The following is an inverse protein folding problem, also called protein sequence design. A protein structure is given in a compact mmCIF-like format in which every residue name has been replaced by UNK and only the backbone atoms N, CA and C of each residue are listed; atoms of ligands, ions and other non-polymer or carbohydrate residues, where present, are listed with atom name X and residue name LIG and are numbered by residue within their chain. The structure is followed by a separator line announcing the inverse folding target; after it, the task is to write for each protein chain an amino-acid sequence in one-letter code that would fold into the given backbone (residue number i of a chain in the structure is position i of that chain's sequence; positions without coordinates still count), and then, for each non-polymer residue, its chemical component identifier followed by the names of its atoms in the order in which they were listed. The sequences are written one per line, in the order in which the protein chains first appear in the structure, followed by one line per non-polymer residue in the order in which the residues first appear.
data_IF_046972203155
#
_entry.id   IF_046972203155
#
_cell.length_a   1.000
_cell.length_b   1.000
_cell.length_c   1.000
_cell.angle_alpha   90.00
_cell.angle_beta   90.00
_cell.angle_gamma   90.00
#
_symmetry.space_group_name_H-M   'P 1'
#
loop_
_entity.id
_entity.type
_entity.pdbx_description
1 polymer ?
#
# COMPACT_ATOMS: atom_id res chain seq x y z
N UNK A 1 -30.07 5.62 54.63
CA UNK A 1 -29.28 4.51 54.31
C UNK A 1 -28.79 4.48 53.04
N UNK A 2 -27.99 5.33 53.06
CA UNK A 2 -27.08 5.69 51.41
C UNK A 2 -25.42 4.67 51.43
N UNK A 3 -26.11 3.08 50.43
CA UNK A 3 -24.78 2.32 50.16
C UNK A 3 -24.63 2.69 48.67
N UNK A 4 -23.56 3.43 48.32
CA UNK A 4 -23.61 3.97 47.06
C UNK A 4 -23.31 3.01 46.13
N UNK A 5 -23.54 2.53 45.25
CA UNK A 5 -23.03 1.98 43.86
C UNK A 5 -21.72 2.11 43.72
N UNK A 6 -20.96 1.15 43.84
CA UNK A 6 -19.72 1.11 43.61
C UNK A 6 -19.06 -0.72 42.65
N UNK A 7 -20.13 -0.86 41.89
CA UNK A 7 -19.66 -2.06 41.59
C UNK A 7 -18.87 -1.49 40.04
N UNK A 8 -17.40 -0.98 40.46
CA UNK A 8 -16.97 -1.12 39.08
C UNK A 8 -17.17 -1.54 37.47
N UNK A 9 -17.59 -0.44 37.50
CA UNK A 9 -17.57 0.15 35.85
C UNK A 9 -15.59 -0.24 35.60
N UNK A 10 -14.73 -1.41 35.62
CA UNK A 10 -14.13 -1.37 35.19
C UNK A 10 -14.48 -1.45 33.31
N UNK A 11 -14.61 -0.43 33.04
CA UNK A 11 -14.46 -0.52 31.92
C UNK A 11 -12.77 -0.19 31.39
N UNK A 12 -12.29 -0.97 31.00
CA UNK A 12 -10.89 -1.42 30.56
C UNK A 12 -11.62 -0.71 29.45
N UNK A 13 -11.46 0.29 29.34
CA UNK A 13 -10.31 1.09 28.35
C UNK A 13 -9.27 0.46 27.63
N UNK A 14 -9.39 -0.48 27.41
CA UNK A 14 -8.49 -1.69 26.18
C UNK A 14 -8.14 -0.37 24.87
N UNK A 15 -7.81 0.54 25.18
CA UNK A 15 -7.05 1.86 24.25
C UNK A 15 -6.40 0.69 23.26
N UNK A 16 -7.04 -0.03 22.69
CA UNK A 16 -6.14 -0.95 21.55
C UNK A 16 -5.08 0.07 20.53
N UNK A 17 -3.92 0.34 21.08
CA UNK A 17 -3.32 1.40 20.44
C UNK A 17 -3.35 0.42 18.77
N UNK A 18 -4.30 1.07 17.95
CA UNK A 18 -4.59 0.77 17.22
C UNK A 18 -3.43 1.45 16.02
N UNK A 19 -2.54 1.04 15.85
CA UNK A 19 -1.87 1.44 14.50
C UNK A 19 -2.65 1.92 13.48
N UNK A 20 -2.49 3.47 13.21
CA UNK A 20 -3.05 3.47 12.04
C UNK A 20 -2.51 3.18 10.94
N UNK A 21 -3.44 2.52 9.92
CA UNK A 21 -3.04 1.89 8.90
C UNK A 21 -4.32 1.97 7.94
N UNK A 22 -3.68 2.46 6.18
CA UNK A 22 -4.51 2.49 5.20
C UNK A 22 -4.03 1.23 4.15
N UNK A 23 -4.82 0.42 3.73
CA UNK A 23 -4.56 -0.77 2.91
C UNK A 23 -5.57 -0.36 1.72
N UNK A 24 -4.94 -0.51 0.60
CA UNK A 24 -5.86 0.43 -0.32
C UNK A 24 -5.77 -1.21 -1.52
N UNK A 25 -6.63 -1.98 -1.94
CA UNK A 25 -6.92 -2.59 -3.13
C UNK A 25 -7.53 -1.91 -4.41
N UNK A 26 -6.37 -2.19 -5.27
CA UNK A 26 -6.31 -1.33 -6.13
C UNK A 26 -6.91 -1.84 -7.05
N UNK A 27 -7.63 -1.21 -8.30
CA UNK A 27 -8.43 -1.63 -9.54
C UNK A 27 -9.39 -1.48 -9.12
N UNK A 28 -10.31 -1.92 -7.94
CA UNK A 28 -11.75 -1.44 -7.10
C UNK A 28 -12.52 0.10 -6.04
N UNK A 29 -13.28 0.03 -6.26
CA UNK A 29 -14.04 1.19 -5.67
C UNK A 29 -14.68 -0.11 -4.03
N UNK A 30 -14.84 -1.01 -4.25
CA UNK A 30 -15.41 -1.80 -3.02
C UNK A 30 -14.28 -1.91 -1.43
N UNK A 31 -14.58 -1.55 -0.46
CA UNK A 31 -13.94 -1.95 0.68
C UNK A 31 -14.67 -3.49 0.89
N UNK A 32 -13.60 -4.32 1.50
CA UNK A 32 -13.58 -5.72 1.79
C UNK A 32 -12.41 -5.80 3.23
N UNK A 33 -12.93 -7.41 3.76
CA UNK A 33 -11.97 -7.54 4.57
C UNK A 33 -11.41 -8.94 4.13
N UNK A 34 -9.99 -8.82 4.28
CA UNK A 34 -9.62 -10.40 4.23
C UNK A 34 -9.18 -11.39 5.34
N UNK A 35 -9.16 -12.74 4.87
CA UNK A 35 -9.20 -13.91 5.68
C UNK A 35 -7.48 -13.08 7.09
N UNK A 36 -6.84 -12.42 6.98
CA UNK A 36 -6.27 -12.19 8.21
C UNK A 36 -6.95 -10.66 9.19
N UNK A 37 -8.42 -10.54 8.62
CA UNK A 37 -9.45 -9.09 9.46
C UNK A 37 -8.33 -8.30 9.19
N UNK A 38 -7.88 -7.86 7.84
CA UNK A 38 -7.51 -6.87 7.71
C UNK A 38 -8.39 -5.69 6.39
N UNK A 39 -8.72 -4.70 6.74
CA UNK A 39 -9.69 -4.19 6.44
C UNK A 39 -8.72 -2.76 4.91
N UNK A 40 -9.28 -3.10 3.84
CA UNK A 40 -9.22 -2.96 2.92
C UNK A 40 -10.34 -1.54 2.19
N UNK A 41 -9.54 -0.89 1.47
CA UNK A 41 -10.43 0.63 1.39
C UNK A 41 -9.77 0.17 -0.60
N UNK A 42 -11.40 0.87 -1.25
CA UNK A 42 -10.94 0.88 -2.68
C UNK A 42 -10.10 2.41 -3.24
N UNK A 43 -8.95 2.38 -4.53
CA UNK A 43 -8.92 3.49 -4.54
C UNK A 43 -8.96 4.48 -5.08
N UNK A 44 -10.20 4.70 -5.47
CA UNK A 44 -11.21 5.64 -6.07
C UNK A 44 -10.88 7.22 -5.03
N UNK A 45 -10.58 7.29 -3.76
CA UNK A 45 -10.09 8.71 -3.29
C UNK A 45 -8.54 8.69 -3.63
N UNK A 46 -7.94 8.03 -4.10
CA UNK A 46 -6.29 7.86 -4.09
C UNK A 46 -5.88 8.31 -5.19
N UNK A 47 -5.98 8.10 -6.26
CA UNK A 47 -5.80 7.87 -7.79
C UNK A 47 -7.04 8.15 -8.90
N UNK A 48 -6.46 9.33 -9.88
CA UNK A 48 -7.48 9.92 -11.10
C UNK A 48 -7.45 9.25 -12.01
N UNK A 49 -6.36 8.27 -12.09
CA UNK A 49 -5.77 8.02 -13.56
C UNK A 49 -5.98 6.16 -13.16
N UNK A 50 -5.60 5.63 -14.53
CA UNK A 50 -5.34 4.09 -14.78
C UNK A 50 -6.70 3.35 -15.00
N UNK A 51 -6.51 1.77 -15.40
CA UNK A 51 -7.33 1.35 -15.54
C UNK A 51 -7.67 0.20 -14.88
N UNK A 52 -9.14 -0.40 -14.38
CA UNK A 52 -9.29 -1.39 -13.59
C UNK A 52 -8.54 -3.08 -14.21
N UNK A 53 -8.29 -3.62 -13.98
CA UNK A 53 -8.35 -5.45 -14.78
C UNK A 53 -8.66 -6.34 -13.39
N UNK A 54 -9.25 -7.17 -13.52
CA UNK A 54 -9.44 -8.52 -12.79
C UNK A 54 -8.38 -9.34 -13.13
N UNK A 55 -7.97 -10.03 -11.83
CA UNK A 55 -7.26 -11.42 -12.12
C UNK A 55 -7.55 -12.40 -11.53
N UNK A 56 -7.79 -13.75 -12.58
CA UNK A 56 -8.43 -14.90 -12.17
C UNK A 56 -7.73 -15.92 -11.34
N UNK A 57 -6.61 -15.58 -10.58
CA UNK A 57 -5.85 -16.14 -9.95
C UNK A 57 -5.23 -16.10 -8.49
N UNK A 58 -5.94 -15.55 -7.71
CA UNK A 58 -5.32 -15.15 -6.46
C UNK A 58 -6.50 -15.70 -5.62
N UNK A 59 -6.31 -17.17 -4.62
CA UNK A 59 -6.75 -17.50 -3.26
C UNK A 59 -7.41 -16.19 -2.41
N UNK A 60 -6.70 -15.05 -2.38
CA UNK A 60 -7.30 -13.98 -1.39
C UNK A 60 -7.80 -13.62 -1.92
N UNK A 61 -9.31 -13.13 -1.14
CA UNK A 61 -10.47 -12.01 -1.60
C UNK A 61 -9.88 -11.02 -1.87
N UNK A 62 -8.82 -10.09 -1.20
CA UNK A 62 -8.54 -8.76 -1.55
C UNK A 62 -7.49 -9.60 -2.80
N UNK A 63 -6.97 -8.25 -3.75
CA UNK A 63 -6.09 -8.68 -4.52
C UNK A 63 -7.01 -9.62 -5.65
N UNK A 64 -8.22 -9.63 -6.18
CA UNK A 64 -9.05 -9.77 -7.05
C UNK A 64 -8.63 -8.99 -8.23
N UNK A 65 -8.28 -7.82 -8.18
CA UNK A 65 -8.39 -6.36 -8.72
C UNK A 65 -6.60 -5.98 -9.01
N UNK A 66 -6.52 -5.62 -10.00
CA UNK A 66 -5.01 -4.46 -10.46
C UNK A 66 -5.78 -2.85 -10.97
N UNK A 67 -4.88 -1.78 -10.80
CA UNK A 67 -4.81 -0.84 -11.66
C UNK A 67 -3.22 -1.05 -12.43
N UNK A 68 -3.20 -0.76 -13.38
CA UNK A 68 -2.45 -0.45 -14.19
C UNK A 68 -2.93 0.84 -14.91
N UNK A 69 -1.35 1.30 -15.75
CA UNK A 69 -1.36 2.61 -16.48
C UNK A 69 -0.61 2.87 -17.97
N UNK A 70 -1.45 2.20 -18.92
CA UNK A 70 -1.15 2.29 -20.33
C UNK A 70 -1.16 3.54 -20.94
N UNK A 71 -1.41 4.92 -20.61
CA UNK A 71 -1.33 6.17 -21.10
C UNK A 71 -0.27 7.39 -20.88
N UNK A 72 -0.48 7.31 -19.22
CA UNK A 72 0.34 8.52 -18.55
C UNK A 72 2.00 8.04 -18.38
N UNK A 73 2.66 8.78 -18.25
CA UNK A 73 4.06 8.89 -18.11
C UNK A 73 4.62 8.15 -16.59
N UNK A 74 3.54 9.71 -15.59
CA UNK A 74 3.75 9.27 -14.02
C UNK A 74 1.94 8.76 -13.60
N UNK A 75 2.07 8.30 -12.52
CA UNK A 75 0.41 8.08 -12.31
C UNK A 75 0.79 7.90 -10.10
N UNK A 76 -0.14 8.84 -9.96
CA UNK A 76 0.83 8.45 -8.30
C UNK A 76 -0.73 8.58 -7.21
N UNK A 77 -0.53 7.58 -6.65
CA UNK A 77 -1.50 7.39 -5.44
C UNK A 77 -1.47 8.70 -4.32
N UNK A 78 -1.99 9.80 -4.22
CA UNK A 78 -1.64 10.66 -3.55
C UNK A 78 -3.36 10.87 -2.08
N UNK A 79 -2.62 11.62 -1.02
CA UNK A 79 -3.58 12.21 -0.09
C UNK A 79 -3.33 11.14 1.21
N UNK A 80 -2.73 10.04 0.58
CA UNK A 80 -2.88 8.91 2.02
C UNK A 80 -2.12 9.33 2.78
N UNK A 81 -3.23 9.09 4.20
CA UNK A 81 -2.66 9.93 5.35
C UNK A 81 -1.49 8.94 6.25
N UNK A 82 -0.59 9.86 6.81
CA UNK A 82 0.49 9.15 7.26
C UNK A 82 1.11 11.11 8.48
N UNK A 83 1.35 9.47 9.82
CA UNK A 83 1.91 10.46 10.65
C UNK A 83 3.28 11.53 10.43
N UNK A 84 2.87 12.85 10.03
CA UNK A 84 4.04 13.31 9.84
C UNK A 84 5.36 13.29 11.15
N UNK A 85 6.37 13.48 10.87
CA UNK A 85 7.59 12.98 11.88
C UNK A 85 7.81 11.55 12.24
N UNK A 86 6.41 10.74 12.57
CA UNK A 86 6.87 9.66 13.08
C UNK A 86 8.11 8.63 11.87
N UNK A 87 7.95 7.15 11.62
CA UNK A 87 8.16 6.16 10.93
C UNK A 87 6.87 6.16 10.28
N UNK A 88 7.22 5.50 8.50
CA UNK A 88 6.36 4.82 7.71
C UNK A 88 6.34 3.94 7.70
N UNK A 89 5.80 2.73 7.63
CA UNK A 89 6.15 1.54 6.32
C UNK A 89 5.06 1.69 5.33
N UNK A 90 5.73 1.61 3.88
CA UNK A 90 4.49 1.17 2.72
C UNK A 90 4.79 0.19 2.36
N UNK A 91 4.12 -0.92 2.14
CA UNK A 91 4.44 -2.29 0.87
C UNK A 91 3.24 -1.91 -0.06
N UNK A 92 4.39 -2.40 -1.47
CA UNK A 92 3.51 -2.11 -2.73
C UNK A 92 3.35 -3.82 -2.61
N UNK A 93 2.51 -4.82 -3.45
CA UNK A 93 2.08 -5.84 -4.38
C UNK A 93 2.04 -5.53 -5.39
N UNK A 94 2.01 -6.29 -6.32
CA UNK A 94 2.48 -6.47 -7.24
C UNK A 94 2.45 -7.94 -8.39
N UNK A 95 1.06 -8.05 -8.28
CA UNK A 95 0.58 -9.50 -8.95
C UNK A 95 -0.15 -9.61 -10.42
N UNK A 96 1.05 -9.95 -11.31
CA UNK A 96 0.98 -9.35 -12.59
C UNK A 96 -0.39 -10.60 -13.32
N UNK A 97 -1.14 -11.12 -12.58
CA UNK A 97 -1.73 -12.80 -12.83
C UNK A 97 -2.31 -12.48 -14.62
N UNK A 98 -1.03 -12.40 -15.35
CA UNK A 98 -1.63 -12.17 -16.95
C UNK A 98 -2.88 -11.49 -17.31
N UNK A 99 -3.20 -10.66 -16.49
CA UNK A 99 -4.30 -9.68 -16.59
C UNK A 99 -4.34 -9.49 -17.95
N UNK A 100 -3.82 -8.87 -19.01
CA UNK A 100 -3.93 -8.67 -20.29
C UNK A 100 -3.55 -9.64 -21.07
N UNK A 101 -3.58 -10.86 -20.82
CA UNK A 101 -3.22 -12.07 -21.48
C UNK A 101 -2.03 -12.24 -22.33
N UNK A 102 -1.13 -11.24 -22.41
CA UNK A 102 0.81 -11.17 -22.93
C UNK A 102 0.89 -12.06 -22.51
N UNK A 103 1.56 -12.36 -21.31
CA UNK A 103 2.52 -13.02 -20.60
C UNK A 103 3.80 -12.42 -20.35
N UNK A 104 3.47 -10.77 -20.31
CA UNK A 104 4.92 -9.94 -20.08
C UNK A 104 5.07 -9.81 -18.89
N UNK A 105 6.50 -9.61 -19.39
CA UNK A 105 7.85 -9.00 -17.87
C UNK A 105 8.02 -7.64 -17.91
N UNK A 106 6.71 -6.99 -16.92
CA UNK A 106 6.53 -5.51 -17.01
C UNK A 106 7.86 -5.15 -16.09
N UNK A 107 8.61 -4.15 -16.61
CA UNK A 107 9.12 -3.43 -15.95
C UNK A 107 8.81 -1.94 -15.66
N UNK A 108 8.88 -0.84 -14.76
CA UNK A 108 8.65 0.08 -14.82
C UNK A 108 9.69 0.76 -13.42
N UNK A 109 9.41 1.90 -13.01
CA UNK A 109 9.73 2.92 -11.83
C UNK A 109 8.75 3.11 -10.97
N UNK A 110 9.14 3.05 -9.53
CA UNK A 110 8.50 3.32 -8.16
C UNK A 110 8.69 4.28 -7.86
N UNK A 111 8.17 5.63 -7.73
CA UNK A 111 9.00 6.21 -6.57
C UNK A 111 7.45 6.91 -5.57
N UNK A 112 8.46 6.94 -4.37
CA UNK A 112 7.64 7.23 -2.76
C UNK A 112 8.31 8.92 -2.56
N UNK A 113 7.42 9.43 -2.14
CA UNK A 113 7.83 10.89 -1.74
C UNK A 113 8.16 11.56 -2.84
N UNK A 114 8.20 11.22 -4.17
CA UNK A 114 9.16 11.91 -5.27
C UNK A 114 10.07 11.84 -5.17
N UNK A 115 10.70 11.38 -3.97
CA UNK A 115 12.58 10.98 -3.95
C UNK A 115 13.09 9.64 -3.58
N UNK A 116 11.89 8.39 -2.95
CA UNK A 116 12.53 7.05 -2.78
C UNK A 116 12.23 6.58 -4.35
N UNK A 117 13.32 6.40 -5.36
CA UNK A 117 13.03 5.29 -6.63
C UNK A 117 13.13 4.22 -6.42
N UNK A 118 13.09 3.36 -7.19
CA UNK A 118 13.15 1.83 -7.40
C UNK A 118 12.80 1.35 -8.96
N UNK A 119 12.98 0.27 -9.49
CA UNK A 119 13.09 -0.28 -10.44
C UNK A 119 12.26 -1.54 -9.76
N UNK A 120 10.80 -1.57 -10.50
CA UNK A 120 9.86 -3.07 -10.29
C UNK A 120 10.21 -3.87 -11.58
N UNK A 121 10.44 -4.93 -11.38
CA UNK A 121 10.43 -5.96 -12.81
C UNK A 121 9.88 -6.97 -12.48
N UNK A 122 8.29 -7.39 -13.19
CA UNK A 122 7.79 -8.86 -13.00
C UNK A 122 8.73 -9.96 -13.71
N UNK A 123 8.68 -11.10 -12.78
CA UNK A 123 9.86 -11.97 -13.87
C UNK A 123 8.84 -13.13 -13.62
N UNK A 124 7.77 -13.15 -12.84
CA UNK A 124 6.63 -14.19 -13.19
C UNK A 124 5.34 -13.81 -12.67
N UNK A 125 4.27 -14.27 -13.60
CA UNK A 125 3.02 -13.42 -13.90
C UNK A 125 2.42 -14.04 -12.46
N UNK A 126 2.42 -15.35 -12.18
CA UNK A 126 1.84 -15.58 -10.91
C UNK A 126 2.18 -15.46 -9.68
N UNK A 127 3.31 -14.62 -9.64
CA UNK A 127 4.13 -14.68 -8.47
C UNK A 127 4.10 -13.49 -7.75
N UNK A 128 3.81 -12.98 -6.38
CA UNK A 128 3.54 -11.20 -5.80
C UNK A 128 5.14 -11.15 -5.64
N UNK A 129 5.20 -9.77 -6.54
CA UNK A 129 6.25 -9.02 -6.25
C UNK A 129 6.22 -8.20 -5.12
N UNK A 130 6.57 -8.11 -3.70
CA UNK A 130 6.61 -6.88 -2.75
C UNK A 130 7.30 -6.02 -2.61
N UNK A 131 7.40 -5.28 -2.58
CA UNK A 131 8.27 -3.75 -1.89
C UNK A 131 7.77 -3.06 -1.37
N UNK A 132 9.01 -2.66 -0.25
CA UNK A 132 8.47 -2.12 0.59
C UNK A 132 9.92 -0.99 0.95
N UNK A 133 9.34 0.27 1.44
CA UNK A 133 9.70 1.18 1.95
C UNK A 133 9.70 1.44 3.37
N UNK A 134 10.15 1.97 3.99
CA UNK A 134 10.41 2.56 5.71
C UNK A 134 11.08 3.82 5.82
N UNK A 135 10.42 4.56 5.61
CA UNK A 135 10.78 6.40 5.84
C UNK A 135 10.12 7.13 6.76
N UNK A 136 10.46 8.31 6.87
CA UNK A 136 10.39 9.50 7.67
C UNK A 136 9.03 10.75 6.69
N UNK A 137 7.68 10.58 7.37
CA UNK A 137 7.13 11.67 6.30
C UNK A 137 7.50 12.91 7.03
N UNK A 138 7.42 13.62 5.93
CA UNK A 138 7.92 15.48 5.36
C UNK A 138 6.64 16.15 5.95
N UNK A 139 5.14 15.31 5.65
CA UNK A 139 4.16 15.77 5.71
C UNK A 139 2.94 14.48 6.50
N UNK A 140 1.20 15.38 6.23
CA UNK A 140 0.44 14.81 7.29
C UNK A 140 -0.05 13.75 6.21
N UNK A 141 0.80 13.45 4.74
CA UNK A 141 0.01 12.46 3.62
C UNK A 141 1.31 12.67 2.68
N UNK A 142 1.39 11.01 2.15
CA UNK A 142 2.30 10.60 1.67
C UNK A 142 1.56 10.19 0.06
N UNK A 143 2.87 10.07 -1.06
CA UNK A 143 2.53 9.81 -2.31
C UNK A 143 3.06 8.22 -2.70
N UNK A 144 2.95 8.12 -3.71
CA UNK A 144 3.23 6.21 -4.42
C UNK A 144 2.88 6.94 -6.02
N UNK A 145 4.25 7.38 -6.80
CA UNK A 145 4.24 7.05 -8.26
C UNK A 145 4.11 6.14 -9.02
N UNK A 146 4.30 5.79 -9.93
CA UNK A 146 4.67 4.67 -10.39
C UNK A 146 4.66 5.27 -11.90
N UNK A 147 5.97 5.06 -12.37
CA UNK A 147 6.68 5.99 -13.29
C UNK A 147 6.54 5.01 -14.73
N UNK A 148 6.49 5.06 -15.91
CA UNK A 148 6.85 4.28 -16.82
C UNK A 148 8.32 4.39 -17.27
N UNK A 149 8.90 3.45 -17.63
CA UNK A 149 9.98 3.40 -18.53
C UNK A 149 10.24 2.85 -20.10
N UNK A 150 9.07 2.26 -20.63
CA UNK A 150 9.04 2.17 -21.98
C UNK A 150 7.47 2.18 -21.83
N UNK A 151 7.49 2.18 -23.16
CA UNK A 151 6.02 2.00 -24.10
C UNK A 151 5.51 0.94 -24.25
N UNK A 152 6.32 0.38 -24.24
CA UNK A 152 5.97 -1.58 -23.95
C UNK A 152 5.64 -1.70 -22.67
N UNK A 153 5.40 -1.34 -21.55
CA UNK A 153 5.51 -1.82 -20.35
C UNK A 153 4.66 -1.11 -19.76
N UNK A 154 3.63 -1.61 -19.10
CA UNK A 154 2.48 -0.74 -18.51
C UNK A 154 2.80 -1.14 -16.96
N UNK A 155 3.22 0.14 -16.24
CA UNK A 155 3.57 0.47 -14.90
C UNK A 155 1.77 -0.54 -14.12
N UNK A 156 1.77 -0.78 -12.81
CA UNK A 156 0.22 -1.57 -12.00
C UNK A 156 0.93 -2.06 -11.19
N UNK A 157 -0.21 -1.71 -9.86
CA UNK A 157 0.07 -1.86 -8.79
C UNK A 157 -1.77 -2.85 -8.17
N UNK A 158 -1.46 -3.95 -7.19
CA UNK A 158 -2.19 -4.65 -7.02
C UNK A 158 -2.70 -4.01 -5.31
N UNK A 159 -1.83 -3.81 -4.79
CA UNK A 159 -2.18 -3.05 -3.47
C UNK A 159 -1.22 -2.44 -2.83
N UNK A 160 -1.76 -1.58 -2.34
CA UNK A 160 -0.43 -0.45 -1.40
C UNK A 160 -1.16 -0.74 0.21
N UNK A 161 0.06 -0.85 0.68
CA UNK A 161 -0.46 -0.89 2.98
C UNK A 161 0.64 0.31 2.99
N UNK A 162 0.17 1.18 3.76
CA UNK A 162 0.57 2.32 4.68
C UNK A 162 0.25 2.40 5.89
N UNK A 163 1.31 1.81 6.85
CA UNK A 163 1.27 1.46 8.46
C UNK A 163 2.09 2.70 9.10
N UNK A 164 1.58 3.43 10.06
CA UNK A 164 2.80 4.37 10.44
C UNK A 164 3.03 3.04 11.74
N UNK A 165 4.72 3.42 12.15
CA UNK A 165 5.28 2.29 13.11
C UNK A 165 5.33 2.51 14.56
N UNK A 166 5.44 2.01 15.28
CA UNK A 166 5.30 2.66 16.95
C UNK A 166 6.47 3.37 16.54
N UNK A 167 6.49 4.74 17.91
CA UNK A 167 7.94 5.45 18.21
C UNK A 167 8.89 4.31 18.81
N UNK A 168 9.98 5.38 18.48
CA UNK A 168 11.32 4.18 18.87
C UNK A 168 11.95 3.26 17.91
N UNK A 169 10.66 2.92 16.64
CA UNK A 169 10.86 1.92 15.82
C UNK A 169 12.10 2.41 14.36
N UNK A 170 13.00 2.21 14.08
CA UNK A 170 13.97 2.85 12.98
C UNK A 170 14.40 4.45 13.53
N UNK A 171 14.86 4.72 14.69
CA UNK A 171 15.05 6.45 15.50
C UNK A 171 16.49 6.23 14.10
N UNK A 172 17.58 5.01 13.84
CA UNK A 172 18.68 5.91 13.54
C UNK A 172 18.21 5.98 12.23
N UNK A 173 17.09 6.05 11.41
CA UNK A 173 16.56 6.74 10.33
C UNK A 173 15.87 7.94 10.41
N UNK A 174 17.33 8.78 9.54
CA UNK A 174 17.23 10.19 9.67
C UNK A 174 16.37 11.15 8.47
N UNK A 175 15.88 12.43 9.01
CA UNK A 175 14.79 12.83 7.48
C UNK A 175 15.53 13.03 6.50
N UNK A 176 14.55 12.27 5.69
CA UNK A 176 14.71 12.19 3.84
C UNK A 176 15.57 10.63 3.78
N UNK A 177 15.58 9.90 5.05
CA UNK A 177 16.44 8.81 4.79
C UNK A 177 15.20 7.91 4.14
N UNK A 178 15.41 6.67 3.69
CA UNK A 178 14.35 5.85 3.19
C UNK A 178 15.04 4.21 3.22
N UNK A 179 14.65 3.40 3.73
CA UNK A 179 15.27 1.71 3.81
C UNK A 179 14.10 0.95 3.21
N UNK A 180 15.00 0.42 1.89
CA UNK A 180 13.94 -0.53 0.81
C UNK A 180 14.20 -2.01 1.27
N UNK A 181 13.20 -2.80 1.25
CA UNK A 181 12.94 -3.87 1.27
C UNK A 181 12.20 -4.51 0.39
N UNK A 182 12.78 -5.66 -0.38
CA UNK A 182 12.37 -6.46 -1.44
C UNK A 182 12.20 -7.75 -1.32
N UNK A 183 10.58 -8.47 -1.31
CA UNK A 183 10.76 -9.85 -1.36
C UNK A 183 10.24 -10.45 -2.41
N UNK A 184 10.40 -11.65 -2.91
CA UNK A 184 9.76 -12.41 -3.96
C UNK A 184 9.33 -13.66 -3.45
N UNK A 185 7.87 -13.91 -3.31
CA UNK A 185 7.58 -14.93 -2.41
C UNK A 185 8.11 -15.77 -3.24
#
# INVERSE_FOLDING_TARGET
MASALLFLLFFHSIITLSIASVNIDCGTSLSSVDNNNIKWVGDTDFITSGVSATVSSTTEKSHTTLRYFPTDESNCYSNIPVTKGGKVLVRTMFYYGNYDGKFSSPTFSIVFEGKHGRTVSITSAFVPYILELIFSPASGETNVCFVRTSTSSDPFVSSIEVVDLADGMYDDLGPGEGLFYQQRI
#
